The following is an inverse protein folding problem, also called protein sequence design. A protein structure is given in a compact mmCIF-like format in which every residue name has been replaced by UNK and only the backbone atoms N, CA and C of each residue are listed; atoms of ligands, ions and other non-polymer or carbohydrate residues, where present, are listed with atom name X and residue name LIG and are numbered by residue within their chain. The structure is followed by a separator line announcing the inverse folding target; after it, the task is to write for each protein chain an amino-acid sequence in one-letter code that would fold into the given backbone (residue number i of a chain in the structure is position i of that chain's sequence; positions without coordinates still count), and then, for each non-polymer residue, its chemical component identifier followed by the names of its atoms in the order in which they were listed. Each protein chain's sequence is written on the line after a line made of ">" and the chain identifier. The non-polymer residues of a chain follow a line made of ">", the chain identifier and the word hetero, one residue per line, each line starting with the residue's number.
data_IF_902026659078
#
_entry.id   IF_902026659078
#
_cell.length_a   1.000
_cell.length_b   1.000
_cell.length_c   1.000
_cell.angle_alpha   90.00
_cell.angle_beta   90.00
_cell.angle_gamma   90.00
#
_symmetry.space_group_name_H-M   'P 1'
#
loop_
_entity.id
_entity.type
_entity.pdbx_description
1 polymer ?
#
# COMPACT_ATOMS: atom_id res chain seq x y z
N UNK A 1 -2.46 -9.85 -43.74
CA UNK A 1 -3.33 -9.09 -43.38
C UNK A 1 -4.22 -9.41 -41.88
N UNK A 2 -3.56 -9.85 -40.97
CA UNK A 2 -3.78 -9.86 -39.37
C UNK A 2 -2.65 -8.58 -38.85
N UNK A 3 -1.84 -8.60 -39.20
CA UNK A 3 -0.90 -7.51 -38.67
C UNK A 3 -1.12 -6.11 -38.87
N UNK A 4 -1.66 -5.68 -39.57
CA UNK A 4 -2.53 -4.48 -40.07
C UNK A 4 -3.76 -4.36 -39.47
N UNK A 5 -4.64 -5.37 -39.31
CA UNK A 5 -5.67 -4.64 -38.46
C UNK A 5 -5.05 -4.62 -36.68
N UNK A 6 -4.11 -5.01 -36.49
CA UNK A 6 -3.47 -4.87 -35.28
C UNK A 6 -3.15 -3.46 -35.28
N UNK A 7 -2.15 -3.53 -35.92
CA UNK A 7 -2.36 -1.81 -36.05
C UNK A 7 -3.16 -0.46 -36.00
N UNK A 8 -4.51 -1.22 -37.14
CA UNK A 8 -5.20 -0.25 -36.99
C UNK A 8 -5.96 0.14 -35.80
N UNK A 9 -6.22 -1.36 -35.23
CA UNK A 9 -7.12 -1.41 -33.89
C UNK A 9 -5.89 -0.67 -32.63
N UNK A 10 -4.65 -0.63 -32.78
CA UNK A 10 -3.91 0.54 -31.72
C UNK A 10 -4.01 1.57 -31.98
N UNK A 11 -3.83 2.12 -33.20
CA UNK A 11 -4.20 3.63 -33.74
C UNK A 11 -5.49 4.40 -33.22
N UNK A 12 -6.60 3.15 -33.30
CA UNK A 12 -7.54 3.85 -32.83
C UNK A 12 -8.02 4.04 -31.16
N UNK A 13 -7.22 3.05 -30.24
CA UNK A 13 -7.25 3.07 -29.19
C UNK A 13 -6.29 4.46 -28.86
N UNK A 14 -5.63 4.29 -29.54
CA UNK A 14 -4.09 5.59 -29.03
C UNK A 14 -4.89 7.31 -29.42
N UNK A 15 -5.65 7.21 -30.34
CA UNK A 15 -6.06 8.03 -31.07
C UNK A 15 -7.54 8.67 -29.84
N UNK A 16 -8.26 7.71 -29.01
CA UNK A 16 -9.02 7.94 -28.58
C UNK A 16 -8.76 8.22 -27.02
N UNK A 17 -7.66 7.08 -26.22
CA UNK A 17 -7.63 7.60 -25.35
C UNK A 17 -5.95 7.91 -24.66
N UNK A 18 -5.36 8.10 -26.00
CA UNK A 18 -4.28 9.05 -25.66
C UNK A 18 -2.94 8.08 -25.94
N UNK A 19 -1.66 8.17 -26.23
CA UNK A 19 -0.22 7.35 -26.98
C UNK A 19 -0.18 6.28 -26.04
N UNK A 20 -0.31 6.50 -24.62
CA UNK A 20 -0.18 5.81 -23.36
C UNK A 20 -1.31 5.01 -23.03
N UNK A 21 -2.19 4.73 -23.93
CA UNK A 21 -3.59 4.23 -23.52
C UNK A 21 -3.31 2.31 -23.44
N UNK A 22 -2.54 1.98 -24.39
CA UNK A 22 -1.88 0.67 -24.50
C UNK A 22 -0.53 0.57 -24.16
N UNK A 23 0.33 -0.77 -23.36
CA UNK A 23 0.90 -1.08 -23.01
C UNK A 23 1.58 -2.43 -23.70
N UNK A 24 2.92 -2.47 -24.36
CA UNK A 24 3.38 -4.31 -24.80
C UNK A 24 3.38 -4.96 -23.49
N UNK A 25 3.13 -6.15 -23.49
CA UNK A 25 3.29 -7.25 -22.42
C UNK A 25 4.94 -7.29 -22.34
N UNK A 26 5.37 -7.38 -23.95
CA UNK A 26 7.13 -7.65 -23.32
C UNK A 26 7.82 -6.26 -22.96
N UNK A 27 7.28 -5.46 -22.92
CA UNK A 27 8.45 -4.61 -22.36
C UNK A 27 8.37 -4.15 -20.63
N UNK A 28 7.58 -4.83 -20.14
CA UNK A 28 7.52 -5.05 -18.65
C UNK A 28 8.42 -5.63 -17.84
N UNK A 29 8.85 -6.12 -18.19
CA UNK A 29 10.28 -7.35 -16.91
C UNK A 29 11.56 -6.70 -16.86
N UNK A 30 11.73 -5.90 -17.65
CA UNK A 30 13.01 -5.18 -17.52
C UNK A 30 12.98 -3.95 -16.47
N UNK A 31 11.54 -3.31 -16.45
CA UNK A 31 11.79 -2.08 -15.93
C UNK A 31 10.89 -2.10 -14.99
N UNK A 32 9.94 -3.50 -14.28
CA UNK A 32 9.41 -3.93 -13.44
C UNK A 32 10.53 -4.16 -11.87
N UNK A 33 11.60 -4.60 -11.73
CA UNK A 33 12.79 -4.89 -10.78
C UNK A 33 13.34 -3.92 -10.75
N UNK A 34 13.12 -2.88 -10.99
CA UNK A 34 13.56 -1.21 -10.47
C UNK A 34 13.11 -0.81 -9.91
N UNK A 35 11.03 -0.83 -10.26
CA UNK A 35 10.19 0.12 -9.87
C UNK A 35 9.21 -0.76 -8.54
N UNK A 36 9.95 -2.25 -7.88
CA UNK A 36 9.18 -2.55 -7.42
C UNK A 36 9.89 -2.44 -5.78
N UNK A 37 9.06 -1.88 -4.72
CA UNK A 37 9.35 -1.99 -3.47
C UNK A 37 9.28 -3.24 -3.11
N UNK A 38 10.30 -4.40 -2.86
CA UNK A 38 10.44 -5.21 -1.85
C UNK A 38 10.40 -4.78 -0.16
N UNK A 39 9.07 -5.50 0.67
CA UNK A 39 9.21 -5.62 2.03
C UNK A 39 10.58 -6.47 2.38
N UNK A 40 10.72 -7.44 1.64
CA UNK A 40 11.39 -8.69 2.21
C UNK A 40 10.64 -9.23 3.87
N UNK A 41 9.07 -9.60 3.32
CA UNK A 41 8.69 -10.72 4.03
C UNK A 41 7.79 -10.86 3.36
N UNK A 42 7.21 -12.20 4.29
CA UNK A 42 6.27 -12.77 3.13
C UNK A 42 4.84 -11.87 2.45
N UNK A 43 4.94 -10.74 2.83
CA UNK A 43 4.06 -10.01 1.90
C UNK A 43 4.16 -9.92 0.77
N UNK A 44 5.62 -9.69 0.66
CA UNK A 44 5.76 -9.92 -0.83
C UNK A 44 5.39 -11.01 -1.70
N UNK A 45 5.06 -12.28 -1.25
CA UNK A 45 4.41 -13.16 -2.15
C UNK A 45 3.32 -12.64 -2.12
N UNK A 46 2.38 -12.20 -1.11
CA UNK A 46 1.29 -11.87 -1.21
C UNK A 46 0.80 -10.82 -2.01
N UNK A 47 1.89 -9.67 -2.65
CA UNK A 47 1.72 -8.28 -3.14
C UNK A 47 2.12 -8.93 -4.38
N UNK A 48 3.04 -10.01 -5.17
CA UNK A 48 3.47 -10.29 -6.05
C UNK A 48 4.51 -10.28 -6.50
N UNK A 49 5.19 -9.84 -5.38
CA UNK A 49 6.53 -8.91 -5.23
C UNK A 49 7.12 -7.65 -4.79
N UNK A 50 6.30 -7.16 -4.01
CA UNK A 50 6.14 -6.00 -3.33
C UNK A 50 5.46 -4.78 -4.39
N UNK A 51 5.69 -3.39 -3.35
CA UNK A 51 4.78 -2.44 -4.22
C UNK A 51 5.64 -2.31 -5.20
N UNK A 52 4.74 -1.93 -6.22
CA UNK A 52 4.86 -1.35 -7.97
C UNK A 52 4.71 -0.05 -7.75
N UNK A 53 5.59 0.90 -8.53
CA UNK A 53 5.52 2.61 -8.96
C UNK A 53 4.60 2.34 -9.84
N UNK A 54 3.73 3.56 -9.91
CA UNK A 54 2.82 3.68 -10.73
C UNK A 54 1.55 2.88 -10.44
N UNK A 55 1.48 1.90 -9.14
CA UNK A 55 0.02 1.32 -9.20
C UNK A 55 -0.67 1.60 -7.72
N UNK A 56 -1.37 1.78 -7.30
CA UNK A 56 -1.87 1.93 -5.99
C UNK A 56 -2.20 0.84 -5.36
N UNK A 57 -2.15 0.29 -4.36
CA UNK A 57 -2.80 -0.16 -2.94
C UNK A 57 -3.31 0.42 -1.93
N UNK A 58 -4.23 -1.02 -1.22
CA UNK A 58 -5.25 -0.33 0.04
C UNK A 58 -4.59 -1.31 1.11
N UNK A 59 -4.30 -1.27 2.34
CA UNK A 59 -4.22 -2.57 3.24
C UNK A 59 -5.68 -1.96 4.44
N UNK A 60 -6.48 -2.77 4.25
CA UNK A 60 -7.80 -2.69 4.99
C UNK A 60 -7.95 -3.26 5.85
N UNK A 61 -9.06 -3.22 7.05
CA UNK A 61 -8.79 -3.85 8.01
C UNK A 61 -9.08 -3.06 9.70
N UNK A 62 -9.48 -3.68 10.54
CA UNK A 62 -9.81 -2.78 11.75
C UNK A 62 -8.53 -2.26 12.57
N UNK A 63 -9.13 -1.13 13.44
CA UNK A 63 -7.67 -0.49 14.12
C UNK A 63 -7.19 -1.54 14.52
N UNK A 64 -5.56 -1.42 14.68
CA UNK A 64 -4.66 -1.90 15.87
C UNK A 64 -4.33 -3.54 15.12
N UNK A 65 -4.63 -3.83 13.65
CA UNK A 65 -4.22 -4.93 13.36
C UNK A 65 -3.37 -5.09 12.62
N UNK A 66 -2.54 -4.52 12.92
CA UNK A 66 -0.72 -4.42 12.30
C UNK A 66 -0.99 -3.40 11.05
N UNK A 67 -1.42 -2.48 10.00
CA UNK A 67 -1.53 -1.94 8.87
C UNK A 67 -0.25 -1.01 9.09
N UNK A 68 -0.53 -0.08 9.76
CA UNK A 68 0.83 0.69 10.17
C UNK A 68 2.04 0.09 9.94
N UNK A 69 2.28 -1.28 10.89
CA UNK A 69 3.56 -1.62 11.14
C UNK A 69 4.00 -2.01 9.11
N UNK A 70 3.33 -2.49 8.87
CA UNK A 70 3.39 -3.22 7.46
C UNK A 70 3.90 -1.87 6.38
N UNK A 71 3.21 -0.63 6.68
CA UNK A 71 3.20 0.30 5.93
C UNK A 71 4.59 1.06 5.87
N UNK A 72 4.86 1.43 7.93
CA UNK A 72 6.42 1.36 7.74
C UNK A 72 7.11 1.01 7.49
N UNK A 73 6.96 -0.44 7.71
CA UNK A 73 8.56 -1.69 6.85
C UNK A 73 8.23 -1.50 5.47
N UNK A 74 7.05 -1.20 4.89
CA UNK A 74 7.84 -0.67 2.88
C UNK A 74 7.77 0.67 3.29
N UNK A 75 7.57 1.27 3.73
CA UNK A 75 8.50 3.11 4.00
C UNK A 75 10.09 3.07 4.40
N UNK A 76 10.38 2.35 5.29
CA UNK A 76 11.78 1.96 5.73
C UNK A 76 12.51 1.17 4.33
N UNK A 77 11.72 0.25 3.39
CA UNK A 77 12.22 -0.52 2.29
C UNK A 77 12.34 0.58 1.12
N UNK A 78 11.47 1.22 0.89
CA UNK A 78 11.66 2.28 -0.14
C UNK A 78 12.79 3.09 0.27
N UNK A 79 13.03 3.71 1.39
CA UNK A 79 14.27 4.07 1.78
C UNK A 79 15.63 3.58 1.60
N UNK A 80 15.76 2.39 1.97
CA UNK A 80 16.85 1.31 1.71
C UNK A 80 17.17 1.56 0.77
N UNK A 81 15.92 1.92 -0.78
CA UNK A 81 16.43 1.38 -2.77
C UNK A 81 17.05 3.26 -2.62
N UNK A 82 17.06 3.80 -1.96
CA UNK A 82 17.47 5.32 -1.73
C UNK A 82 16.39 6.46 -2.15
N UNK A 83 15.20 5.63 -2.00
CA UNK A 83 14.01 7.05 -2.37
C UNK A 83 13.81 7.63 -0.78
N UNK A 84 12.94 8.71 -1.14
CA UNK A 84 12.31 9.32 -0.24
C UNK A 84 10.54 8.84 0.08
N UNK A 85 10.16 8.85 1.25
CA UNK A 85 8.75 8.60 1.23
C UNK A 85 8.10 10.14 1.67
N UNK A 86 6.51 10.17 1.20
CA UNK A 86 5.51 11.14 1.46
C UNK A 86 4.83 10.05 2.26
N UNK A 87 4.24 11.12 4.01
CA UNK A 87 3.23 10.23 4.44
C UNK A 87 2.16 11.37 4.68
N UNK A 88 1.17 10.98 3.79
CA UNK A 88 -0.26 12.02 4.16
C UNK A 88 -1.25 11.56 4.87
N UNK A 89 -1.46 12.35 6.29
CA UNK A 89 -1.78 11.86 7.42
C UNK A 89 -2.77 12.84 7.74
N UNK A 90 -3.98 12.59 7.24
CA UNK A 90 -5.42 13.83 7.64
C UNK A 90 -5.80 13.80 8.62
N UNK A 91 -5.66 12.67 9.82
CA UNK A 91 -5.66 12.11 11.50
C UNK A 91 -4.98 12.87 11.94
N UNK A 92 -3.63 13.53 11.54
CA UNK A 92 -2.34 13.47 12.20
C UNK A 92 -2.28 12.44 13.34
N UNK A 93 -2.47 10.94 13.12
CA UNK A 93 -2.09 10.07 14.14
C UNK A 93 -0.60 9.43 13.82
N UNK A 94 0.46 9.73 12.69
CA UNK A 94 1.62 9.96 12.48
C UNK A 94 2.04 9.55 13.93
N UNK A 95 2.91 8.54 14.51
CA UNK A 95 3.76 7.85 15.49
C UNK A 95 5.34 7.97 14.96
N UNK A 96 5.75 9.08 15.03
CA UNK A 96 7.54 9.40 14.62
C UNK A 96 8.45 8.01 15.51
N UNK A 97 7.61 7.89 16.68
CA UNK A 97 8.34 6.67 17.49
C UNK A 97 8.46 5.62 17.20
N UNK A 98 6.91 5.14 16.49
CA UNK A 98 6.84 4.01 16.07
C UNK A 98 7.54 3.73 14.15
N UNK A 99 7.60 4.95 14.09
CA UNK A 99 8.72 4.76 12.67
C UNK A 99 9.62 4.55 12.44
N UNK A 100 10.42 5.25 13.64
CA UNK A 100 12.19 5.31 14.15
C UNK A 100 12.12 3.18 14.51
N UNK A 101 11.20 2.55 15.63
CA UNK A 101 11.19 1.27 15.51
C UNK A 101 11.35 0.42 14.49
N UNK A 102 10.46 1.14 13.37
CA UNK A 102 10.29 0.24 12.13
C UNK A 102 11.67 0.40 10.93
N UNK A 103 12.56 1.39 11.51
CA UNK A 103 13.48 1.83 10.64
C UNK A 103 13.60 2.63 9.54
N UNK A 104 12.09 3.15 9.83
CA UNK A 104 12.28 4.70 8.85
C UNK A 104 13.37 5.88 9.08
N UNK A 105 14.06 6.41 8.47
CA UNK A 105 14.77 7.18 8.26
C UNK A 105 13.54 8.47 8.02
N UNK A 106 13.63 9.55 8.99
CA UNK A 106 12.56 10.52 9.30
C UNK A 106 13.62 11.77 8.86
N UNK A 107 14.60 11.71 8.16
CA UNK A 107 15.07 12.78 7.64
C UNK A 107 14.67 12.81 5.78
N UNK A 108 13.92 11.47 5.65
CA UNK A 108 13.95 10.83 4.63
C UNK A 108 12.27 10.84 4.15
N UNK A 109 11.83 11.00 5.07
CA UNK A 109 10.50 11.15 5.24
C UNK A 109 9.81 12.31 5.38
N UNK A 110 8.69 12.92 4.44
CA UNK A 110 7.92 13.92 4.60
C UNK A 110 6.39 13.79 4.66
N UNK A 111 6.19 14.11 6.20
CA UNK A 111 4.59 14.32 6.62
C UNK A 111 4.31 15.81 6.41
N UNK A 112 2.70 15.02 5.80
CA UNK A 112 1.55 15.91 4.98
C UNK A 112 0.07 16.28 5.97
N UNK A 113 0.05 16.98 6.63
CA UNK A 113 -1.16 16.99 7.12
C UNK A 113 -2.07 17.94 6.50
N UNK A 114 -3.03 16.47 5.33
CA UNK A 114 -3.64 17.65 4.67
C UNK A 114 -5.02 16.98 4.44
N UNK A 115 -6.22 17.74 4.98
CA UNK A 115 -7.50 17.16 5.03
C UNK A 115 -8.53 17.61 3.79
N UNK A 116 -9.64 17.46 3.87
CA UNK A 116 -11.08 17.25 3.01
C UNK A 116 -10.40 17.64 1.73
N UNK A 117 -10.73 18.56 1.08
CA UNK A 117 -10.28 18.51 -0.65
C UNK A 117 -8.88 19.02 -0.90
N UNK A 118 -8.03 19.27 0.14
CA UNK A 118 -6.46 19.31 -0.05
C UNK A 118 -5.91 17.86 -0.01
N UNK A 119 -6.89 16.96 0.66
CA UNK A 119 -6.19 15.56 0.81
C UNK A 119 -5.58 15.26 -0.40
N UNK A 120 -6.24 15.09 -1.91
CA UNK A 120 -6.56 14.69 -3.02
C UNK A 120 -5.48 15.54 -3.56
N UNK A 121 -5.22 16.88 -3.06
CA UNK A 121 -4.06 17.65 -3.96
C UNK A 121 -2.93 17.33 -3.55
N UNK A 122 -2.77 16.95 -2.15
CA UNK A 122 -1.80 16.68 -1.84
C UNK A 122 -0.95 15.53 -2.02
N UNK A 123 -2.27 14.83 -1.90
CA UNK A 123 -1.52 13.02 -2.90
C UNK A 123 -0.89 13.14 -3.83
N UNK A 124 -2.11 13.89 -4.95
CA UNK A 124 -1.27 14.25 -6.66
C UNK A 124 0.21 15.03 -6.44
N UNK A 125 -0.02 15.82 -5.87
CA UNK A 125 1.26 16.33 -5.84
C UNK A 125 2.76 15.74 -5.50
N UNK A 126 2.42 15.01 -4.23
CA UNK A 126 3.53 13.95 -4.12
C UNK A 126 4.14 12.37 -4.92
N UNK A 127 2.69 12.29 -5.88
CA UNK A 127 2.57 11.46 -7.02
C UNK A 127 3.31 11.64 -8.22
N UNK A 128 3.35 12.81 -8.24
CA UNK A 128 3.84 13.96 -9.90
C UNK A 128 5.28 14.77 -9.26
N UNK A 129 5.82 13.91 -8.07
CA UNK A 129 7.16 14.36 -7.69
C UNK A 129 7.87 13.42 -8.12
N UNK A 130 8.72 13.59 -8.92
CA UNK A 130 10.35 12.62 -8.71
C UNK A 130 10.92 12.19 -7.88
N UNK A 131 10.81 12.67 -6.50
CA UNK A 131 11.67 12.60 -5.46
C UNK A 131 11.15 11.61 -4.51
N UNK A 132 9.76 11.11 -4.67
CA UNK A 132 9.43 9.94 -4.02
C UNK A 132 9.04 8.84 -4.60
N UNK A 133 9.63 7.66 -3.78
CA UNK A 133 9.69 6.59 -4.36
C UNK A 133 8.25 5.81 -3.82
N UNK A 134 7.68 5.89 -2.11
CA UNK A 134 6.76 5.34 -1.96
C UNK A 134 5.68 7.27 -1.39
N UNK A 135 4.28 7.02 -1.58
CA UNK A 135 3.44 8.21 -1.20
C UNK A 135 2.26 7.34 -0.24
N UNK A 136 2.31 7.20 1.23
CA UNK A 136 1.08 6.94 1.34
C UNK A 136 0.34 7.65 2.70
N UNK A 137 -0.89 6.94 2.33
CA UNK A 137 -2.11 7.53 2.40
C UNK A 137 -2.18 7.08 3.73
N UNK A 138 -2.67 7.79 4.82
CA UNK A 138 -3.16 7.08 5.61
C UNK A 138 -4.52 7.77 6.51
N UNK A 139 -5.80 7.45 5.62
CA UNK A 139 -7.30 7.98 5.74
C UNK A 139 -7.77 8.04 7.13
N UNK A 140 -7.26 6.68 8.11
CA UNK A 140 -7.94 6.13 9.00
C UNK A 140 -9.11 5.16 9.32
N UNK A 141 -9.38 5.49 10.18
CA UNK A 141 -10.97 4.31 9.98
C UNK A 141 -11.58 5.76 10.26
N UNK A 142 -12.83 5.86 9.68
CA UNK A 142 -14.05 6.81 9.45
C UNK A 142 -14.72 6.51 10.62
N UNK A 143 -14.77 5.86 11.40
CA UNK A 143 -15.72 5.35 12.80
C UNK A 143 -14.87 5.82 14.34
N UNK A 144 -13.50 6.50 13.88
CA UNK A 144 -12.61 6.88 14.65
C UNK A 144 -12.05 8.53 14.19
N UNK A 145 -13.02 9.12 13.01
CA UNK A 145 -12.12 10.08 13.18
C UNK A 145 -11.89 10.13 11.64
N UNK A 146 -11.35 9.25 10.82
CA UNK A 146 -10.80 8.90 10.13
C UNK A 146 -11.54 9.80 8.52
N UNK A 147 -11.24 9.91 7.38
CA UNK A 147 -11.58 9.70 6.06
C UNK A 147 -11.91 8.59 5.01
N UNK A 148 -12.71 9.16 4.18
CA UNK A 148 -12.84 8.25 3.24
C UNK A 148 -11.88 7.76 2.51
N UNK A 149 -11.98 6.21 1.72
CA UNK A 149 -10.66 6.20 0.43
C UNK A 149 -11.03 7.00 -0.35
N UNK A 150 -12.55 6.81 -0.57
CA UNK A 150 -13.02 7.76 -1.63
C UNK A 150 -12.57 9.01 -1.96
N UNK A 151 -12.31 9.62 -0.85
CA UNK A 151 -11.83 10.90 -0.89
C UNK A 151 -10.34 11.20 -1.66
N UNK A 152 -9.57 10.45 -2.12
CA UNK A 152 -8.72 10.36 -3.04
C UNK A 152 -8.58 10.08 -3.87
N UNK A 153 -9.83 9.77 -4.20
CA UNK A 153 -10.27 9.58 -5.84
C UNK A 153 -9.52 10.52 -6.90
N UNK A 154 -9.61 11.56 -6.38
CA UNK A 154 -9.41 12.38 -7.60
C UNK A 154 -7.42 13.09 -7.65
N UNK A 155 -7.32 11.98 -7.11
CA UNK A 155 -5.22 11.94 -6.92
C UNK A 155 -4.79 10.37 -7.75
N UNK A 156 -5.92 9.56 -7.85
CA UNK A 156 -5.93 8.66 -8.64
C UNK A 156 -5.26 8.27 -10.20
N UNK A 157 -5.72 9.38 -10.46
CA UNK A 157 -5.04 9.60 -12.11
C UNK A 157 -3.25 10.17 -12.47
N UNK A 158 -2.82 10.37 -10.96
CA UNK A 158 -1.99 10.70 -11.27
C UNK A 158 -0.97 9.39 -10.62
N UNK A 159 -1.25 8.38 -10.22
CA UNK A 159 -1.07 7.00 -9.88
C UNK A 159 -0.22 6.53 -11.26
N UNK A 160 -0.62 6.62 -12.41
CA UNK A 160 -0.19 6.26 -13.79
C UNK A 160 1.04 7.10 -13.76
N UNK A 161 2.03 6.65 -13.97
CA UNK A 161 3.36 7.10 -14.65
C UNK A 161 4.30 7.79 -13.44
N UNK A 162 3.64 7.41 -12.34
CA UNK A 162 4.29 7.94 -11.59
C UNK A 162 5.52 7.10 -10.86
N UNK A 163 6.87 7.66 -10.51
CA UNK A 163 7.81 6.81 -10.02
C UNK A 163 7.55 5.82 -8.83
N UNK A 164 6.57 6.66 -7.84
CA UNK A 164 6.27 6.54 -6.66
C UNK A 164 5.02 5.23 -6.80
N UNK A 165 5.34 4.33 -5.72
CA UNK A 165 4.01 3.41 -5.31
C UNK A 165 2.91 4.01 -4.33
N UNK A 166 1.97 3.91 -4.30
CA UNK A 166 0.88 4.59 -3.72
C UNK A 166 0.15 3.54 -2.76
N UNK A 167 0.33 3.48 -1.22
CA UNK A 167 -0.42 2.46 -0.57
C UNK A 167 -1.29 3.60 0.55
N UNK A 168 -2.65 2.85 0.42
CA UNK A 168 -3.59 3.60 0.72
C UNK A 168 -3.39 2.47 2.14
N UNK A 169 -3.86 3.45 3.67
CA UNK A 169 -4.17 2.56 4.53
C UNK A 169 -5.16 2.63 5.22
N UNK A 170 -6.38 2.19 5.85
CA UNK A 170 -7.82 2.63 5.86
C UNK A 170 -8.76 1.53 6.63
N UNK A 171 -9.90 1.99 7.18
CA UNK A 171 -10.84 0.77 7.92
C UNK A 171 -11.38 0.34 6.95
N UNK A 172 -12.08 0.63 5.99
CA UNK A 172 -13.09 0.35 5.26
C UNK A 172 -12.48 0.37 3.79
N UNK A 173 -12.46 -0.24 2.52
CA UNK A 173 -12.23 -0.34 1.47
C UNK A 173 -13.48 1.25 0.72
N UNK A 174 -12.85 1.74 -0.47
CA UNK A 174 -13.89 2.73 -1.13
C UNK A 174 -14.74 1.87 -1.42
N UNK A 175 -15.83 2.84 -1.71
CA UNK A 175 -16.97 2.23 -2.53
C UNK A 175 -17.43 2.55 -4.08
N UNK A 176 -16.47 4.28 -4.19
CA UNK A 176 -16.47 4.51 -5.83
C UNK A 176 -15.29 4.53 -6.66
N UNK A 177 -13.92 4.12 -5.57
CA UNK A 177 -12.60 3.71 -6.23
C UNK A 177 -12.42 2.07 -5.93
N UNK A 178 -11.76 1.77 -7.29
CA UNK A 178 -11.15 0.27 -7.37
C UNK A 178 -9.48 0.45 -6.97
N UNK A 179 -9.37 0.08 -6.44
CA UNK A 179 -7.76 -0.12 -5.23
C UNK A 179 -7.75 -1.66 -5.32
N UNK A 180 -6.73 -2.45 -5.79
CA UNK A 180 -6.16 -3.35 -5.24
C UNK A 180 -6.17 -3.11 -3.87
N UNK A 181 -6.65 -4.68 -3.29
CA UNK A 181 -6.90 -4.16 -1.64
C UNK A 181 -6.56 -5.65 -0.70
N UNK A 182 -5.83 -5.71 0.18
CA UNK A 182 -5.18 -6.34 0.88
C UNK A 182 -5.94 -6.26 2.39
N UNK A 183 -6.46 -7.20 2.89
CA UNK A 183 -7.28 -7.05 3.99
C UNK A 183 -6.77 -7.77 4.82
N UNK A 184 -6.48 -7.23 6.14
CA UNK A 184 -5.95 -7.39 7.36
C UNK A 184 -6.51 -7.66 8.61
N UNK A 185 -6.82 -9.26 8.99
CA UNK A 185 -7.30 -9.73 9.77
C UNK A 185 -6.66 -10.11 11.43
N UNK A 186 -6.95 -9.98 12.41
CA UNK A 186 -6.38 -10.40 13.29
C UNK A 186 -6.87 -11.97 13.74
N UNK A 187 -5.71 -12.77 13.90
CA UNK A 187 -6.01 -13.52 13.90
C UNK A 187 -5.84 -14.73 15.73
N UNK A 188 -4.85 -14.31 16.09
CA UNK A 188 -4.94 -14.33 17.64
C UNK A 188 -4.60 -13.11 18.67
N UNK A 189 -4.96 -12.96 19.65
CA UNK A 189 -3.95 -12.26 20.98
C UNK A 189 -2.81 -13.51 21.65
N UNK A 190 -1.93 -13.22 21.43
CA UNK A 190 -0.88 -13.92 22.00
C UNK A 190 -0.68 -13.35 23.37
N UNK A 191 -0.69 -14.58 24.72
CA UNK A 191 -0.76 -14.55 25.93
C UNK A 191 0.21 -15.24 26.68
N UNK A 192 0.89 -14.47 27.42
CA UNK A 192 1.89 -15.21 28.41
C UNK A 192 1.31 -15.04 29.64
N UNK A 193 0.89 -16.35 30.30
CA UNK A 193 0.47 -16.16 31.49
C UNK A 193 -1.38 -15.13 31.33
N UNK A 194 -1.82 -14.20 32.14
CA UNK A 194 -2.57 -13.86 32.28
C UNK A 194 -2.55 -11.82 31.51
N UNK A 195 -1.08 -12.08 30.85
CA UNK A 195 -0.85 -10.43 30.20
C UNK A 195 -0.81 -11.19 28.51
N UNK A 196 -1.77 -10.08 28.10
CA UNK A 196 -1.41 -10.01 26.79
C UNK A 196 -0.32 -9.35 25.93
N UNK A 197 1.00 -9.92 25.42
CA UNK A 197 1.83 -9.80 24.89
C UNK A 197 2.46 -9.15 23.47
N UNK A 198 1.14 -9.53 23.02
CA UNK A 198 1.17 -9.14 21.39
C UNK A 198 0.05 -9.68 20.39
N UNK A 199 -0.20 -9.80 19.82
CA UNK A 199 -1.27 -10.55 18.84
C UNK A 199 -0.52 -10.81 17.65
N UNK A 200 -1.50 -11.96 16.73
CA UNK A 200 -0.97 -12.34 15.27
C UNK A 200 -1.94 -12.12 14.36
N UNK A 201 -1.42 -11.55 12.95
CA UNK A 201 -2.49 -11.29 11.97
C UNK A 201 -2.45 -12.08 10.81
N UNK A 202 -3.52 -11.80 9.79
CA UNK A 202 -3.07 -12.46 8.55
C UNK A 202 -3.51 -10.98 7.55
N UNK A 203 -2.98 -10.96 6.41
CA UNK A 203 -2.83 -10.39 5.33
C UNK A 203 -3.13 -10.90 4.36
N UNK A 204 -3.82 -10.59 3.02
CA UNK A 204 -4.32 -11.55 1.99
C UNK A 204 -5.27 -10.41 1.01
N UNK A 205 -5.63 -10.71 0.12
CA UNK A 205 -6.48 -10.59 -0.95
C UNK A 205 -7.78 -11.11 -0.47
N UNK A 206 -8.90 -10.57 -0.99
CA UNK A 206 -10.58 -11.38 -0.56
C UNK A 206 -10.38 -12.61 -0.98
N UNK A 207 -11.06 -13.84 -0.13
CA UNK A 207 -10.75 -15.33 -0.75
C UNK A 207 -9.70 -16.08 -1.64
N UNK A 208 -8.47 -15.28 -1.29
CA UNK A 208 -7.40 -15.82 -1.81
C UNK A 208 -6.62 -16.97 -0.52
N UNK A 209 -6.42 -18.04 -1.02
CA UNK A 209 -5.95 -18.99 0.11
C UNK A 209 -4.48 -18.53 0.37
N UNK A 210 -3.53 -17.67 -0.08
CA UNK A 210 -2.56 -17.62 0.10
C UNK A 210 -2.15 -16.13 1.19
N UNK A 211 -1.76 -16.40 2.37
CA UNK A 211 -2.05 -15.06 3.18
C UNK A 211 -0.69 -14.73 4.18
N UNK A 212 -0.16 -14.18 4.34
CA UNK A 212 0.98 -13.58 5.32
C UNK A 212 0.48 -14.00 6.39
N UNK A 213 1.38 -14.56 7.69
CA UNK A 213 1.12 -14.16 8.59
C UNK A 213 1.88 -13.49 9.34
N UNK A 214 1.65 -12.73 10.29
CA UNK A 214 2.90 -11.62 11.24
C UNK A 214 2.09 -11.55 12.71
N UNK A 215 3.37 -11.36 13.71
CA UNK A 215 2.88 -11.53 15.22
C UNK A 215 3.87 -10.17 15.73
N UNK A 216 2.93 -9.16 16.26
CA UNK A 216 3.70 -8.09 16.95
C UNK A 216 3.31 -8.01 18.42
N UNK A 217 4.86 -8.12 18.92
CA UNK A 217 4.80 -8.09 20.22
C UNK A 217 4.57 -6.48 21.03
N UNK A 218 3.72 -6.61 21.99
CA UNK A 218 3.27 -5.29 23.00
C UNK A 218 4.14 -4.57 23.54
N UNK A 219 5.18 -5.37 23.81
CA UNK A 219 6.27 -4.35 24.61
C UNK A 219 7.76 -3.45 23.80
N UNK A 220 7.39 -3.77 22.57
CA UNK A 220 8.49 -2.66 22.14
C UNK A 220 8.04 -2.29 20.52
N UNK A 221 6.61 -3.31 20.23
CA UNK A 221 6.00 -3.20 18.65
C UNK A 221 6.83 -3.86 18.06
N UNK A 222 7.41 -5.08 18.45
CA UNK A 222 8.06 -5.70 17.19
C UNK A 222 7.23 -6.40 16.41
N UNK A 223 7.40 -6.34 14.72
CA UNK A 223 6.91 -6.80 13.75
C UNK A 223 7.79 -8.34 13.09
N UNK A 224 7.17 -9.36 13.74
CA UNK A 224 7.64 -10.70 13.33
C UNK A 224 7.00 -11.25 12.48
N UNK A 225 7.91 -12.05 11.20
CA UNK A 225 7.02 -12.69 10.14
C UNK A 225 7.18 -13.77 10.06
N UNK A 226 5.85 -14.80 10.18
CA UNK A 226 5.62 -15.74 10.49
C UNK A 226 5.56 -16.76 9.25
N UNK A 227 5.96 -16.16 8.11
CA UNK A 227 5.41 -16.81 6.41
C UNK A 227 4.20 -16.72 6.01
N UNK A 228 3.89 -17.72 5.23
CA UNK A 228 2.70 -17.93 4.49
C UNK A 228 2.04 -18.97 4.62
N UNK A 229 0.67 -18.80 5.34
CA UNK A 229 -0.35 -19.80 5.69
C UNK A 229 -1.17 -19.95 4.64
N UNK A 230 -1.82 -21.55 3.61
CA UNK A 230 -2.75 -21.35 2.61
C UNK A 230 -3.98 -21.72 3.40
N UNK A 231 -3.69 -22.40 4.52
CA UNK A 231 -4.98 -23.31 5.38
C UNK A 231 -5.65 -21.56 5.84
N UNK A 232 -5.33 -20.09 6.10
CA UNK A 232 -5.94 -19.74 6.83
C UNK A 232 -7.13 -18.62 5.23
N UNK A 233 -8.35 -19.60 5.31
CA UNK A 233 -9.46 -18.40 4.69
C UNK A 233 -9.85 -17.86 5.05
N UNK A 234 -10.18 -16.54 5.25
CA UNK A 234 -11.03 -15.58 5.81
C UNK A 234 -12.49 -16.20 5.12
N UNK A 235 -13.44 -16.13 5.57
CA UNK A 235 -14.81 -15.94 5.31
C UNK A 235 -15.14 -14.29 5.72
N UNK A 236 -15.81 -13.92 4.74
CA UNK A 236 -15.93 -12.43 4.91
C UNK A 236 -17.28 -12.36 5.62
N UNK A 237 -17.47 -11.80 6.62
CA UNK A 237 -18.58 -11.24 7.25
C UNK A 237 -19.06 -9.91 7.03
#
# INVERSE_FOLDING_TARGET
>A
MAENRLAVAIARIEGRFGVHALARGDTSERHRSDLVIATKSSLDRVLGGGLVAGEPIAFIGPPSVGKLQLALRATASAQAQGGMAAWIDPTASFDPIAAQRARVDLERLIVVRARGAHLALATAAALRSEGFRLVVVDVGDPAFGGTKVDDIAPALPAVRGSPAALLVVAGEPGRRVAIPTFFFERVAWERRFDRTVGWSFAVGRAHASDRALFCVTSLDGALADLGTRPDLVTVAV
#
